data_IF_176467306301
#
_entry.id   IF_176467306301
#
_cell.length_a   1.000
_cell.length_b   1.000
_cell.length_c   1.000
_cell.angle_alpha   90.00
_cell.angle_beta   90.00
_cell.angle_gamma   90.00
#
_symmetry.space_group_name_H-M   'P 1'
#
loop_
_entity.id
_entity.type
_entity.pdbx_description
1 polymer ?
#
# COMPACT_ATOMS: atom_id res chain seq x y z
N UNK A 1 0.84 11.14 75.47
CA UNK A 1 2.52 11.66 74.72
C UNK A 1 2.54 10.58 73.15
N UNK A 2 2.87 11.44 71.93
CA UNK A 2 2.55 10.58 70.39
C UNK A 2 2.98 9.50 70.10
N UNK A 3 1.30 9.18 69.54
CA UNK A 3 1.48 7.80 68.73
C UNK A 3 2.18 8.71 67.59
N UNK A 4 3.21 8.07 67.31
CA UNK A 4 4.36 7.82 65.77
C UNK A 4 3.49 6.27 64.70
N UNK A 5 2.89 6.86 64.15
CA UNK A 5 2.88 5.91 63.20
C UNK A 5 3.78 6.35 61.72
N UNK A 6 4.89 5.37 61.47
CA UNK A 6 5.03 5.62 60.14
C UNK A 6 4.55 5.27 59.28
N UNK A 7 4.27 5.70 58.16
CA UNK A 7 2.95 5.43 56.74
C UNK A 7 4.10 4.70 55.74
N UNK A 8 3.42 3.61 54.89
CA UNK A 8 3.36 2.54 54.15
C UNK A 8 4.59 3.38 52.88
N UNK A 9 5.50 2.27 52.91
CA UNK A 9 6.40 1.99 51.24
C UNK A 9 5.08 1.72 50.32
N UNK A 10 4.55 2.77 49.81
CA UNK A 10 4.12 2.23 48.75
C UNK A 10 4.58 2.31 47.76
N UNK A 11 5.61 1.67 46.88
CA UNK A 11 6.37 0.98 45.68
C UNK A 11 5.39 1.54 44.85
N UNK A 12 5.22 2.69 44.14
CA UNK A 12 4.68 2.91 42.80
C UNK A 12 5.77 2.84 42.06
N UNK A 13 6.06 1.90 41.58
CA UNK A 13 7.40 1.60 40.03
C UNK A 13 6.80 0.23 39.56
N UNK A 14 5.78 0.34 38.83
CA UNK A 14 5.74 -0.73 37.87
C UNK A 14 4.80 -0.14 36.27
N UNK A 15 4.49 1.31 36.18
CA UNK A 15 3.85 1.65 35.54
C UNK A 15 4.89 2.37 33.74
N UNK A 16 6.12 3.24 34.63
CA UNK A 16 6.97 3.61 33.41
C UNK A 16 7.91 2.81 33.08
N UNK A 17 8.09 1.94 33.42
CA UNK A 17 8.74 0.91 32.67
C UNK A 17 7.99 -0.12 31.78
N UNK A 18 7.46 -0.72 31.92
CA UNK A 18 6.26 -1.50 31.33
C UNK A 18 6.00 0.00 29.89
N UNK A 19 5.77 1.17 29.90
CA UNK A 19 5.48 2.13 28.82
C UNK A 19 6.88 2.23 28.18
N UNK A 20 8.00 2.45 29.33
CA UNK A 20 9.27 2.10 28.13
C UNK A 20 9.66 1.09 27.00
N UNK A 21 9.69 -0.24 27.31
CA UNK A 21 9.72 -1.64 27.16
C UNK A 21 8.81 -1.62 25.75
N UNK A 22 7.40 -1.54 25.92
CA UNK A 22 6.88 -0.89 25.06
C UNK A 22 6.90 -0.35 23.44
N UNK A 23 7.49 0.67 24.18
CA UNK A 23 7.89 1.72 23.42
C UNK A 23 9.03 0.90 22.15
N UNK A 24 10.20 0.61 22.88
CA UNK A 24 11.35 0.03 22.52
C UNK A 24 10.78 -1.28 21.80
N UNK A 25 10.16 -1.83 22.17
CA UNK A 25 9.33 -3.35 21.22
C UNK A 25 9.16 -2.33 19.57
N UNK A 26 7.96 -1.79 19.64
CA UNK A 26 7.29 -1.11 18.71
C UNK A 26 8.10 -0.91 17.84
N UNK A 27 9.11 0.25 18.41
CA UNK A 27 10.15 0.93 17.48
C UNK A 27 11.21 -0.44 16.78
N UNK A 28 11.46 -1.43 17.28
CA UNK A 28 11.76 -2.82 16.42
C UNK A 28 11.17 -3.07 15.38
N UNK A 29 10.04 -3.51 15.65
CA UNK A 29 8.60 -4.02 14.85
C UNK A 29 8.88 -3.49 13.38
N UNK A 30 8.49 -2.00 13.44
CA UNK A 30 8.30 -0.89 12.74
C UNK A 30 9.58 -0.76 11.85
N UNK A 31 11.12 -0.63 12.39
CA UNK A 31 12.50 -1.13 11.59
C UNK A 31 12.34 -2.32 10.69
N UNK A 32 11.71 -4.04 11.54
CA UNK A 32 11.16 -4.82 10.96
C UNK A 32 10.62 -4.57 9.78
N UNK A 33 9.44 -4.34 9.75
CA UNK A 33 8.14 -3.77 8.74
C UNK A 33 8.76 -3.43 7.73
N UNK A 34 9.61 -1.87 8.08
CA UNK A 34 10.07 -1.41 7.05
C UNK A 34 10.88 -1.80 6.13
N UNK A 35 11.66 -2.76 6.71
CA UNK A 35 12.80 -3.54 5.60
C UNK A 35 11.85 -4.97 4.81
N UNK A 36 10.90 -5.28 5.35
CA UNK A 36 10.06 -6.18 4.48
C UNK A 36 9.50 -5.37 3.38
N UNK A 37 8.83 -3.93 3.54
CA UNK A 37 8.40 -3.45 2.49
C UNK A 37 9.40 -3.23 1.57
N UNK A 38 10.34 -2.70 2.11
CA UNK A 38 11.34 -2.05 1.07
C UNK A 38 11.86 -3.05 0.24
N UNK A 39 12.13 -4.03 0.87
CA UNK A 39 12.78 -5.38 0.66
C UNK A 39 11.79 -6.31 -0.58
N UNK A 40 10.48 -6.06 -0.19
CA UNK A 40 9.61 -7.24 -1.16
C UNK A 40 9.39 -5.86 -2.58
N UNK A 41 9.03 -4.73 -2.01
CA UNK A 41 9.10 -3.72 -3.57
C UNK A 41 9.71 -3.58 -4.39
N UNK A 42 11.24 -3.68 -3.83
CA UNK A 42 12.50 -3.66 -4.90
C UNK A 42 12.62 -4.68 -5.52
N UNK A 43 11.96 -6.03 -5.00
CA UNK A 43 12.31 -7.49 -5.31
C UNK A 43 11.55 -7.36 -7.02
N UNK A 44 9.86 -6.39 -6.90
CA UNK A 44 9.20 -6.53 -7.57
C UNK A 44 9.83 -5.64 -8.70
N UNK A 45 10.14 -4.51 -8.13
CA UNK A 45 10.68 -3.63 -9.60
C UNK A 45 11.94 -4.60 -9.88
N UNK A 46 12.70 -5.07 -9.75
CA UNK A 46 14.16 -5.35 -10.24
C UNK A 46 13.10 -7.07 -10.92
N UNK A 47 12.39 -7.69 -10.98
CA UNK A 47 11.56 -8.72 -11.44
C UNK A 47 10.93 -8.36 -12.87
N UNK A 48 10.39 -7.07 -12.92
CA UNK A 48 9.87 -6.34 -13.92
C UNK A 48 10.83 -5.60 -14.82
N UNK A 49 11.92 -5.15 -14.10
CA UNK A 49 12.77 -4.65 -14.99
C UNK A 49 13.85 -5.88 -15.52
N UNK A 50 13.94 -6.56 -15.06
CA UNK A 50 14.75 -7.80 -15.76
C UNK A 50 14.29 -9.03 -16.48
N UNK A 51 13.04 -9.57 -16.05
CA UNK A 51 12.13 -9.95 -16.54
C UNK A 51 11.24 -9.89 -17.49
N UNK A 52 11.45 -10.00 -18.64
CA UNK A 52 10.38 -9.89 -19.64
C UNK A 52 9.01 -10.26 -19.55
N UNK A 53 8.90 -11.84 -19.27
CA UNK A 53 7.89 -12.35 -19.02
C UNK A 53 6.79 -11.96 -18.37
N UNK A 54 7.82 -11.12 -17.42
CA UNK A 54 6.82 -10.82 -16.34
C UNK A 54 6.41 -8.96 -16.63
N UNK A 55 7.02 -8.43 -17.28
CA UNK A 55 6.76 -7.12 -18.32
C UNK A 55 5.15 -7.53 -18.99
N UNK A 56 5.42 -8.63 -19.80
CA UNK A 56 4.04 -8.83 -20.41
C UNK A 56 2.58 -9.32 -19.92
N UNK A 57 3.23 -10.12 -18.73
CA UNK A 57 1.48 -9.75 -17.29
C UNK A 57 1.24 -9.15 -17.11
N UNK A 58 2.48 -8.20 -16.33
CA UNK A 58 1.96 -7.10 -15.09
C UNK A 58 2.55 -5.64 -15.96
N UNK A 59 1.01 -5.04 -15.79
CA UNK A 59 1.19 -3.81 -16.64
C UNK A 59 2.43 -2.47 -15.83
N UNK A 60 2.85 -2.12 -16.59
CA UNK A 60 3.45 -0.54 -15.82
C UNK A 60 2.75 -0.17 -14.24
N UNK A 61 1.78 -0.06 -14.57
CA UNK A 61 0.91 0.32 -13.24
C UNK A 61 1.36 -0.18 -11.84
N UNK A 62 1.81 -1.30 -12.09
CA UNK A 62 1.84 -2.82 -10.86
C UNK A 62 3.41 -2.13 -10.44
N UNK A 63 4.44 -1.72 -11.69
CA UNK A 63 5.85 -1.34 -11.21
C UNK A 63 5.72 -0.03 -10.59
N UNK A 64 4.87 0.67 -10.91
CA UNK A 64 4.74 2.50 -10.41
C UNK A 64 3.91 2.11 -8.66
N UNK A 65 2.81 1.09 -8.43
CA UNK A 65 2.74 0.66 -7.34
C UNK A 65 4.27 0.92 -6.38
N UNK A 66 4.83 -0.62 -7.00
CA UNK A 66 5.79 -1.25 -6.26
C UNK A 66 6.94 -0.38 -5.94
N UNK A 67 7.18 1.13 -6.40
CA UNK A 67 7.77 2.55 -6.25
C UNK A 67 6.96 3.47 -5.34
N UNK A 68 5.97 3.17 -5.52
CA UNK A 68 5.51 3.86 -4.37
C UNK A 68 5.48 3.61 -2.82
N UNK A 69 5.26 2.07 -2.73
CA UNK A 69 5.33 1.47 -1.77
C UNK A 69 6.95 1.44 -1.43
N UNK A 70 7.41 0.95 -2.06
CA UNK A 70 9.06 1.31 -1.62
C UNK A 70 9.61 2.51 -0.97
N UNK A 71 9.13 3.85 -1.67
CA UNK A 71 9.44 4.80 -1.27
C UNK A 71 8.66 5.02 0.22
N UNK A 72 7.59 4.78 0.68
CA UNK A 72 6.82 4.63 1.64
C UNK A 72 7.20 4.15 2.88
N UNK A 73 8.47 2.67 2.66
CA UNK A 73 9.44 1.81 3.23
C UNK A 73 10.54 2.85 3.53
N UNK A 74 10.83 3.14 2.59
CA UNK A 74 12.63 4.37 2.96
C UNK A 74 12.19 5.70 3.16
N UNK A 75 10.85 6.21 3.43
CA UNK A 75 10.60 7.61 4.11
C UNK A 75 10.34 7.27 5.70
N UNK A 76 9.22 6.13 5.74
CA UNK A 76 9.16 5.62 7.03
C UNK A 76 10.48 5.13 8.21
N UNK A 77 11.36 4.79 7.07
CA UNK A 77 12.58 4.38 7.93
C UNK A 77 13.19 5.54 8.05
N UNK A 78 13.37 6.12 7.05
CA UNK A 78 14.21 7.79 7.91
C UNK A 78 13.68 8.75 8.58
N UNK A 79 11.98 8.92 8.67
CA UNK A 79 11.58 9.18 9.98
C UNK A 79 11.94 8.35 11.09
N UNK A 80 11.65 7.17 11.13
CA UNK A 80 11.55 6.41 12.63
C UNK A 80 12.96 6.85 12.84
N UNK A 81 14.43 6.69 11.88
CA UNK A 81 15.86 6.72 12.62
C UNK A 81 15.93 8.28 12.90
N UNK A 82 15.25 8.91 12.59
CA UNK A 82 15.41 10.56 13.29
C UNK A 82 14.43 10.85 14.39
N UNK A 83 13.50 10.05 14.63
CA UNK A 83 12.41 10.24 15.99
C UNK A 83 13.54 9.51 16.99
N UNK A 84 13.80 8.23 17.10
CA UNK A 84 15.18 7.69 17.68
C UNK A 84 16.36 8.92 17.70
N UNK A 85 16.74 9.72 17.04
CA UNK A 85 17.57 10.23 17.38
C UNK A 85 17.18 11.58 18.19
N UNK A 86 16.12 12.29 17.79
CA UNK A 86 15.49 12.61 18.90
C UNK A 86 15.46 13.04 20.53
N UNK A 87 14.65 11.69 20.80
CA UNK A 87 14.14 11.00 21.79
C UNK A 87 16.03 10.81 22.89
N UNK A 88 17.18 10.44 21.88
CA UNK A 88 18.40 10.88 23.21
C UNK A 88 18.96 11.91 23.28
N UNK A 89 18.26 13.11 23.04
CA UNK A 89 18.16 14.16 23.61
C UNK A 89 18.74 15.13 22.77
N UNK A 90 18.99 15.01 21.45
CA UNK A 90 19.62 15.69 20.19
C UNK A 90 17.96 16.63 20.15
N UNK A 91 18.25 17.31 20.04
CA UNK A 91 17.48 18.84 19.62
C UNK A 91 18.21 19.34 18.77
N UNK A 92 18.31 19.04 17.56
CA UNK A 92 18.89 19.99 16.27
C UNK A 92 17.91 20.46 15.91
N UNK A 93 17.77 21.70 14.86
CA UNK A 93 16.51 22.61 14.62
C UNK A 93 16.57 21.41 13.19
N UNK A 94 17.67 21.11 12.78
CA UNK A 94 17.97 20.37 11.58
C UNK A 94 17.47 19.07 11.65
N UNK A 95 17.31 18.43 12.53
CA UNK A 95 16.90 16.79 12.05
C UNK A 95 15.04 17.12 12.65
N UNK A 96 14.80 18.08 12.93
CA UNK A 96 13.22 18.02 13.45
C UNK A 96 12.66 18.82 11.33
N UNK A 97 13.51 19.68 10.76
CA UNK A 97 13.32 20.06 9.81
C UNK A 97 13.09 18.57 8.51
N UNK A 98 14.09 17.87 8.66
CA UNK A 98 14.25 16.49 8.26
C UNK A 98 13.33 14.76 8.42
N UNK A 99 13.04 15.33 9.89
CA UNK A 99 11.38 14.54 10.33
C UNK A 99 10.27 15.22 9.15
N UNK A 100 9.95 16.41 9.45
CA UNK A 100 9.03 17.13 8.88
C UNK A 100 8.98 16.91 7.20
N UNK A 101 9.98 16.88 6.48
CA UNK A 101 10.43 16.09 4.91
C UNK A 101 10.12 14.72 4.88
N UNK A 102 10.46 13.87 5.73
CA UNK A 102 10.46 12.33 5.93
C UNK A 102 8.66 12.26 6.06
N UNK A 103 8.11 12.75 6.81
CA UNK A 103 6.83 12.94 7.38
C UNK A 103 5.94 13.43 6.18
N UNK A 104 6.48 14.38 4.89
CA UNK A 104 5.74 14.95 3.76
C UNK A 104 5.76 13.92 3.02
N UNK A 105 7.29 13.38 2.27
CA UNK A 105 6.90 12.20 1.65
C UNK A 105 6.69 10.64 1.76
N UNK A 106 6.25 10.16 2.94
CA UNK A 106 5.60 9.04 3.29
C UNK A 106 4.56 9.33 2.79
N UNK A 107 3.65 10.67 3.38
CA UNK A 107 2.01 10.48 3.10
C UNK A 107 2.34 10.35 1.69
N UNK A 108 2.82 11.69 0.68
CA UNK A 108 3.06 11.70 0.03
C UNK A 108 3.11 10.07 -1.40
N UNK A 109 3.80 9.44 -1.11
CA UNK A 109 4.04 8.23 -1.49
C UNK A 109 3.01 7.10 -1.29
N UNK A 110 2.07 7.52 0.10
CA UNK A 110 1.15 6.66 0.92
C UNK A 110 0.00 6.95 -0.22
N UNK A 111 -0.14 8.12 -0.31
CA UNK A 111 -1.55 8.71 -2.01
C UNK A 111 -1.45 7.95 -2.89
N UNK A 112 0.25 8.51 -2.97
CA UNK A 112 0.63 7.76 -4.71
C UNK A 112 0.19 5.94 -4.74
N UNK A 113 0.16 5.42 -3.50
CA UNK A 113 0.06 4.04 -3.56
C UNK A 113 -1.29 3.47 -3.87
N UNK A 114 -2.23 4.73 -2.82
CA UNK A 114 -3.18 4.38 -3.08
C UNK A 114 -4.48 4.56 -4.24
N UNK A 115 -3.73 5.59 -4.99
CA UNK A 115 -3.77 6.29 -6.61
C UNK A 115 -3.71 5.38 -7.63
N UNK A 116 -2.48 4.28 -7.32
CA UNK A 116 -1.82 3.51 -8.30
C UNK A 116 -2.95 2.42 -7.98
N UNK A 117 -3.16 2.17 -6.76
CA UNK A 117 -4.27 0.86 -6.99
C UNK A 117 -5.75 1.14 -7.61
N UNK A 118 -6.42 2.05 -7.29
CA UNK A 118 -7.57 3.12 -8.24
C UNK A 118 -7.29 2.75 -9.58
N UNK A 119 -5.96 3.16 -10.01
CA UNK A 119 -5.50 3.09 -11.44
C UNK A 119 -5.27 1.65 -12.16
N UNK A 120 -5.15 0.44 -11.22
CA UNK A 120 -5.15 -0.12 -11.72
C UNK A 120 -6.76 -0.83 -11.63
N UNK A 121 -7.32 -0.67 -10.87
CA UNK A 121 -8.70 -1.41 -10.98
C UNK A 121 -9.70 -0.67 -11.35
N UNK A 122 -9.57 0.71 -12.21
CA UNK A 122 -9.22 1.20 -13.12
C UNK A 122 -9.22 0.64 -14.68
N UNK A 123 -7.95 0.40 -14.82
CA UNK A 123 -7.22 -0.12 -16.23
C UNK A 123 -7.91 -1.19 -16.42
N UNK A 124 -8.18 -2.73 -15.19
CA UNK A 124 -8.89 -3.65 -15.52
C UNK A 124 -10.18 -3.81 -15.85
N UNK A 125 -10.89 -2.92 -14.89
CA UNK A 125 -12.45 -2.70 -15.52
C UNK A 125 -12.54 -2.41 -17.14
N UNK A 126 -11.47 -1.35 -17.65
CA UNK A 126 -11.50 -0.88 -18.72
C UNK A 126 -11.29 -2.00 -19.98
N UNK A 127 -9.93 -2.67 -19.29
CA UNK A 127 -9.71 -4.02 -20.54
C UNK A 127 -10.78 -5.13 -20.60
N UNK A 128 -11.77 -5.26 -19.72
CA UNK A 128 -12.97 -5.98 -19.61
C UNK A 128 -13.99 -5.52 -20.19
N UNK A 129 -14.15 -4.10 -19.93
CA UNK A 129 -15.96 -4.21 -20.96
C UNK A 129 -15.66 -3.49 -22.20
N UNK A 130 -14.27 -2.87 -22.82
CA UNK A 130 -14.18 -2.70 -23.79
C UNK A 130 -12.30 -3.00 -24.77
N UNK A 131 -12.35 -4.40 -24.52
CA UNK A 131 -10.87 -5.10 -25.08
C UNK A 131 -10.64 -4.46 -26.20
N UNK A 132 -11.10 -3.89 -27.66
CA UNK A 132 -10.90 -3.76 -28.69
C UNK A 132 -10.64 -2.16 -28.93
N UNK A 133 -10.83 -1.46 -27.87
CA UNK A 133 -10.58 0.22 -27.89
C UNK A 133 -9.41 0.12 -26.47
N UNK A 134 -9.76 -0.63 -25.71
CA UNK A 134 -8.39 -0.70 -24.53
C UNK A 134 -6.55 -0.74 -25.32
N UNK A 135 -6.88 -1.64 -25.73
CA UNK A 135 -5.69 -1.61 -26.93
C UNK A 135 -5.12 -0.79 -27.72
N UNK A 136 -6.23 0.17 -27.93
CA UNK A 136 -5.68 1.41 -29.26
C UNK A 136 -5.48 3.06 -27.97
N UNK A 137 -6.09 2.96 -26.82
CA UNK A 137 -6.38 3.45 -25.53
C UNK A 137 -4.82 3.59 -24.95
N UNK A 138 -4.85 2.56 -24.24
CA UNK A 138 -3.62 2.34 -23.17
C UNK A 138 -2.47 2.00 -23.31
N UNK A 139 -1.43 3.04 -24.15
CA UNK A 139 -0.09 2.98 -24.76
C UNK A 139 0.39 3.34 -23.59
N UNK A 140 1.87 3.16 -23.32
CA UNK A 140 3.10 2.98 -22.28
C UNK A 140 3.09 5.14 -21.95
N UNK A 141 2.83 6.04 -22.87
CA UNK A 141 2.67 7.10 -22.72
C UNK A 141 1.93 7.83 -22.00
N UNK A 142 0.19 6.82 -22.13
CA UNK A 142 -0.84 7.27 -21.07
C UNK A 142 -0.72 6.38 -19.82
N UNK A 143 0.34 5.65 -19.35
CA UNK A 143 0.46 5.00 -18.19
C UNK A 143 1.35 5.97 -17.36
N UNK A 144 2.36 6.74 -18.43
CA UNK A 144 3.51 7.80 -17.65
C UNK A 144 2.93 8.97 -17.40
N UNK A 145 1.52 9.64 -18.06
CA UNK A 145 1.05 10.62 -18.16
C UNK A 145 0.30 10.39 -16.86
N UNK A 146 -0.46 9.24 -17.03
CA UNK A 146 -1.39 8.89 -15.70
C UNK A 146 -0.91 8.89 -14.26
N UNK A 147 0.73 8.04 -14.16
CA UNK A 147 1.35 8.20 -13.17
C UNK A 147 2.16 9.61 -12.69
N UNK A 148 2.29 10.62 -13.37
CA UNK A 148 2.54 11.66 -13.29
C UNK A 148 1.62 12.52 -12.43
N UNK A 149 0.90 12.47 -12.78
CA UNK A 149 -0.66 13.08 -12.53
C UNK A 149 -0.86 12.59 -10.97
N UNK A 150 -0.44 11.29 -10.91
CA UNK A 150 -1.10 10.15 -9.72
C UNK A 150 -0.29 10.88 -8.54
N UNK A 151 1.58 11.51 -9.03
CA UNK A 151 2.15 12.04 -7.84
C UNK A 151 1.78 13.56 -7.66
N UNK A 152 1.32 14.33 -8.67
CA UNK A 152 0.72 15.51 -8.11
C UNK A 152 -0.20 15.82 -7.36
N UNK A 153 -1.31 14.64 -7.72
CA UNK A 153 -2.62 14.72 -6.59
C UNK A 153 -2.21 14.49 -5.21
N UNK A 154 -1.44 13.55 -5.26
CA UNK A 154 -0.48 13.37 -4.27
C UNK A 154 -0.04 14.00 -3.28
N UNK A 155 0.81 14.89 -4.02
CA UNK A 155 0.98 16.45 -3.42
C UNK A 155 0.01 17.04 -2.79
N UNK A 156 -0.78 17.32 -3.65
CA UNK A 156 -2.09 18.33 -3.50
C UNK A 156 -3.06 17.43 -2.19
N UNK A 157 -3.11 16.25 -2.28
CA UNK A 157 -4.20 15.80 -1.38
C UNK A 157 -3.26 15.77 -0.14
N UNK A 158 -1.66 16.09 0.39
CA UNK A 158 -1.15 15.91 1.36
C UNK A 158 -0.90 17.26 1.83
N UNK A 159 -0.75 18.45 0.79
CA UNK A 159 -0.72 19.77 1.06
C UNK A 159 -1.83 19.99 1.81
N UNK A 160 -3.25 19.65 1.36
CA UNK A 160 -4.18 19.90 1.78
C UNK A 160 -4.73 19.36 3.04
N UNK A 161 -4.66 17.81 3.05
CA UNK A 161 -4.51 17.21 5.01
C UNK A 161 -4.17 18.14 5.71
N UNK A 162 -2.67 18.67 5.36
CA UNK A 162 -1.75 19.79 5.98
C UNK A 162 -2.34 21.01 6.36
N UNK A 163 -3.11 21.56 5.46
CA UNK A 163 -3.57 22.92 5.18
C UNK A 163 -4.90 22.76 6.27
N UNK A 164 -5.72 22.28 5.94
CA UNK A 164 -6.83 21.56 6.65
C UNK A 164 -7.23 21.23 8.08
N UNK A 165 -5.80 21.22 8.41
CA UNK A 165 -5.43 20.13 10.11
C UNK A 165 -5.17 21.78 10.89
N UNK A 166 -5.94 22.74 10.71
CA UNK A 166 -5.94 23.88 11.90
C UNK A 166 -6.88 23.55 13.32
N UNK A 167 -7.98 22.88 12.24
CA UNK A 167 -8.77 22.95 13.21
C UNK A 167 -9.80 21.96 13.93
N UNK A 168 -9.31 20.60 13.27
CA UNK A 168 -9.88 19.41 14.62
C UNK A 168 -8.70 17.97 14.60
N UNK A 169 -8.32 18.02 15.88
CA UNK A 169 -7.81 16.45 16.02
C UNK A 169 -8.75 15.13 15.29
N UNK A 170 -9.67 15.23 15.55
CA UNK A 170 -11.50 14.52 15.22
C UNK A 170 -10.76 14.15 13.76
N UNK A 171 -10.45 15.11 12.76
CA UNK A 171 -10.32 15.04 11.40
C UNK A 171 -9.30 14.01 10.44
N UNK A 172 -7.95 14.24 11.86
CA UNK A 172 -6.31 13.06 11.11
C UNK A 172 -7.39 11.82 11.00
N UNK A 173 -8.33 11.62 12.44
CA UNK A 173 -8.60 9.69 12.63
C UNK A 173 -9.45 9.70 11.79
N UNK A 174 -10.82 10.64 11.56
CA UNK A 174 -11.52 10.36 10.03
C UNK A 174 -10.71 9.97 9.05
N UNK A 175 -9.66 10.75 8.80
CA UNK A 175 -9.46 10.90 7.23
C UNK A 175 -8.74 9.30 6.89
N UNK A 176 -7.78 8.89 8.24
CA UNK A 176 -6.92 7.79 8.02
C UNK A 176 -8.17 6.81 8.04
N UNK A 177 -9.46 6.79 9.03
CA UNK A 177 -10.31 5.65 8.48
C UNK A 177 -10.78 5.76 7.37
N UNK A 178 -11.19 7.09 6.53
CA UNK A 178 -11.52 7.05 5.40
C UNK A 178 -10.75 6.13 4.14
N UNK A 179 -9.58 6.47 4.02
CA UNK A 179 -8.31 6.27 3.60
C UNK A 179 -8.63 4.68 3.76
N UNK A 180 -8.31 3.83 5.13
CA UNK A 180 -8.44 2.85 5.14
C UNK A 180 -10.14 2.14 4.62
N UNK A 181 -10.71 2.86 4.69
CA UNK A 181 -12.02 2.40 4.16
C UNK A 181 -12.02 2.69 2.47
N UNK A 182 -11.84 3.02 1.97
CA UNK A 182 -11.36 3.55 0.37
C UNK A 182 -10.18 1.97 0.19
N UNK A 183 -9.21 2.06 1.10
CA UNK A 183 -8.38 0.60 0.64
C UNK A 183 -8.90 -0.72 0.59
N UNK A 184 -9.52 -0.81 1.63
CA UNK A 184 -10.71 -2.30 1.53
C UNK A 184 -11.83 -2.03 0.44
N UNK A 185 -12.37 -0.86 0.36
CA UNK A 185 -13.50 -0.95 -0.92
C UNK A 185 -12.59 -1.43 -2.26
N UNK A 186 -11.55 -0.72 -2.61
CA UNK A 186 -10.65 -0.91 -3.60
C UNK A 186 -10.11 -2.82 -3.48
N UNK A 187 -9.88 -3.26 -2.45
CA UNK A 187 -9.26 -4.25 -2.85
C UNK A 187 -10.36 -5.35 -2.78
N UNK A 188 -11.50 -4.99 -2.05
CA UNK A 188 -12.55 -5.81 -2.78
C UNK A 188 -13.06 -5.88 -3.89
N UNK A 189 -13.23 -4.63 -4.30
CA UNK A 189 -13.38 -4.18 -6.10
C UNK A 189 -12.32 -5.23 -6.94
N UNK A 190 -11.12 -4.58 -6.42
CA UNK A 190 -9.60 -6.03 -7.19
C UNK A 190 -10.62 -6.99 -6.67
N UNK A 191 -10.59 -7.69 -5.79
CA UNK A 191 -10.68 -9.44 -5.88
C UNK A 191 -11.85 -9.90 -6.27
N UNK A 192 -13.06 -9.16 -5.81
CA UNK A 192 -14.33 -9.22 -6.85
C UNK A 192 -14.16 -9.61 -8.51
N UNK A 193 -13.76 -8.32 -8.72
CA UNK A 193 -13.38 -8.58 -10.44
C UNK A 193 -12.29 -9.44 -11.37
N UNK A 194 -11.22 -9.71 -9.97
CA UNK A 194 -10.43 -11.05 -10.65
C UNK A 194 -11.36 -12.19 -10.51
N UNK A 195 -11.92 -12.41 -9.71
CA UNK A 195 -12.82 -13.78 -9.19
C UNK A 195 -13.32 -13.32 -10.24
N UNK A 196 -14.24 -12.74 -11.03
CA UNK A 196 -15.18 -12.64 -12.26
C UNK A 196 -14.75 -13.01 -13.59
N UNK A 197 -13.63 -12.26 -13.72
CA UNK A 197 -13.05 -13.27 -15.00
C UNK A 197 -12.23 -14.40 -14.92
N UNK A 198 -11.69 -14.88 -13.23
CA UNK A 198 -11.78 -16.58 -13.26
C UNK A 198 -13.17 -17.04 -13.53
N UNK A 199 -13.63 -16.70 -13.02
CA UNK A 199 -15.14 -18.01 -13.06
C UNK A 199 -15.70 -17.42 -14.85
N UNK A 200 -15.43 -16.44 -15.56
CA UNK A 200 -15.88 -16.61 -16.79
C UNK A 200 -14.67 -17.41 -17.97
N UNK A 201 -13.76 -17.32 -17.51
CA UNK A 201 -12.79 -18.46 -18.00
C UNK A 201 -12.72 -19.76 -17.69
N UNK A 202 -12.90 -19.96 -16.36
CA UNK A 202 -14.00 -21.65 -16.22
C UNK A 202 -14.53 -22.06 -16.71
N UNK A 203 -15.69 -21.13 -16.77
CA UNK A 203 -17.17 -21.00 -17.82
C UNK A 203 -16.79 -21.37 -19.19
N UNK A 204 -15.97 -20.70 -20.10
CA UNK A 204 -15.17 -20.76 -21.33
C UNK A 204 -14.51 -22.29 -21.28
N UNK A 205 -13.81 -22.47 -20.60
CA UNK A 205 -13.40 -23.93 -20.36
C UNK A 205 -14.06 -24.63 -20.33
N UNK A 206 -15.19 -25.23 -19.96
CA UNK A 206 -15.73 -25.91 -19.39
C UNK A 206 -17.17 -25.76 -20.51
N UNK A 207 -17.03 -24.80 -21.58
CA UNK A 207 -17.85 -24.75 -22.81
C UNK A 207 -16.82 -25.71 -24.36
N UNK A 208 -15.36 -25.43 -23.86
CA UNK A 208 -14.72 -26.07 -24.80
C UNK A 208 -14.79 -28.01 -24.45
N UNK A 209 -14.59 -28.27 -23.23
CA UNK A 209 -14.73 -29.65 -23.38
C UNK A 209 -15.92 -30.34 -23.69
N UNK A 210 -16.79 -29.95 -23.76
CA UNK A 210 -18.27 -30.78 -24.20
C UNK A 210 -17.86 -30.99 -25.47
N UNK A 211 -16.93 -30.57 -26.12
CA UNK A 211 -16.86 -30.98 -27.88
C UNK A 211 -15.92 -31.86 -27.82
N UNK A 212 -14.76 -32.54 -27.19
CA UNK A 212 -14.52 -33.51 -27.24
C UNK A 212 -15.15 -35.35 -27.06
N UNK A 213 -16.35 -34.73 -26.69
CA UNK A 213 -17.01 -36.23 -25.61
C UNK A 213 -17.96 -36.32 -26.98
N UNK A 214 -18.49 -35.36 -27.73
CA UNK A 214 -19.40 -35.84 -29.13
C UNK A 214 -18.46 -36.22 -30.04
N UNK A 215 -17.45 -36.12 -30.68
CA UNK A 215 -16.81 -36.61 -31.54
C UNK A 215 -16.35 -38.40 -31.35
N UNK A 216 -16.20 -38.74 -30.14
CA UNK A 216 -15.77 -39.85 -30.19
C UNK A 216 -16.42 -41.18 -29.81
N UNK A 217 -18.49 -40.57 -29.75
CA UNK A 217 -19.87 -41.73 -30.08
C UNK A 217 -19.75 -41.37 -32.08
N UNK A 218 -19.26 -40.91 -32.99
CA UNK A 218 -19.95 -41.05 -34.09
C UNK A 218 -19.14 -41.93 -34.96
N UNK A 219 -17.25 -42.30 -34.67
CA UNK A 219 -16.84 -42.83 -35.17
C UNK A 219 -16.66 -44.11 -35.47
N UNK A 220 -18.12 -44.67 -34.89
CA UNK A 220 -18.25 -46.22 -34.56
C UNK A 220 -19.13 -47.52 -34.67
N UNK A 221 -20.10 -46.80 -35.75
CA UNK A 221 -21.13 -47.30 -36.26
C UNK A 221 -21.18 -46.97 -37.84
N UNK A 222 -20.18 -47.78 -38.35
CA UNK A 222 -20.80 -48.07 -39.76
C UNK A 222 -20.05 -49.36 -40.07
N UNK A 223 -21.04 -50.87 -40.07
CA UNK A 223 -20.71 -52.01 -41.13
C UNK A 223 -18.99 -52.39 -41.45
#
# INVERSE_FOLDING_TARGET
>A
METTILPSATTTEPESSGFSVLHITLVHILYFLCFLVILSNLLIIIAWLKVTDIRDIFPPSVAALACADFSVGVFTLFFIICESISIYGSEYHAIEQVKNVARFCTSVSTFASVLSLIQIAVDRCVSVLHPLRYEQIMTTRVYIIINIMMWLASCCLTLLNRGYVKYLVLSRKLFCLALIIVYLCLAVLMITFHLYVGVIACMQARKINPSEGFVCVEYNITI
#
